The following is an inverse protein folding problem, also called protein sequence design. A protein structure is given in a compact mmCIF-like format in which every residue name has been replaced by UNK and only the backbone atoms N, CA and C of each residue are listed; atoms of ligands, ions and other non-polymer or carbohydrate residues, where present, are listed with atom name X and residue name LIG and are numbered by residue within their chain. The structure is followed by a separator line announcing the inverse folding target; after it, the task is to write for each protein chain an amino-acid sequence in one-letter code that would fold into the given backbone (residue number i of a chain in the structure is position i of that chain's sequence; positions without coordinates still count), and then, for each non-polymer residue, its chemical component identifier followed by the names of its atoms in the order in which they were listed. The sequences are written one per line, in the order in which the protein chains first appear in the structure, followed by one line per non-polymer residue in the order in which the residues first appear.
data_IF_631675625359
#
_entry.id   IF_631675625359
#
_cell.length_a   1.000
_cell.length_b   1.000
_cell.length_c   1.000
_cell.angle_alpha   90.00
_cell.angle_beta   90.00
_cell.angle_gamma   90.00
#
_symmetry.space_group_name_H-M   'P 1'
#
loop_
_entity.id
_entity.type
_entity.pdbx_description
1 polymer ?
#
# COMPACT_ATOMS: atom_id res chain seq x y z
N UNK A 1 -6.02 13.92 2.55
CA UNK A 1 -5.00 13.41 3.31
C UNK A 1 -5.11 13.02 4.83
N UNK A 2 -5.59 12.31 5.45
CA UNK A 2 -6.02 12.56 7.22
C UNK A 2 -7.22 13.46 7.28
N UNK A 3 -8.28 13.89 6.21
CA UNK A 3 -9.36 14.30 6.18
C UNK A 3 -10.85 13.24 6.76
N UNK A 4 -11.40 14.05 8.01
CA UNK A 4 -12.77 13.03 7.68
C UNK A 4 -13.98 13.26 6.82
N UNK A 5 -14.25 11.93 6.16
CA UNK A 5 -15.12 11.69 5.57
C UNK A 5 -16.31 11.22 5.92
N UNK A 6 -17.56 11.80 6.17
CA UNK A 6 -18.60 11.73 7.15
C UNK A 6 -18.99 12.06 8.05
N UNK A 7 -20.40 12.20 9.00
CA UNK A 7 -20.73 12.73 9.98
C UNK A 7 -20.32 12.41 11.33
N UNK A 8 -19.86 12.99 12.48
CA UNK A 8 -19.87 13.09 13.87
C UNK A 8 -20.76 13.08 14.53
N UNK A 9 -21.81 12.87 15.01
CA UNK A 9 -22.53 13.21 16.21
C UNK A 9 -24.25 13.25 16.13
N UNK A 10 -24.11 13.46 14.64
CA UNK A 10 -25.75 13.62 13.75
C UNK A 10 -26.33 12.27 13.92
N UNK A 11 -26.46 10.80 14.22
CA UNK A 11 -26.80 9.99 14.07
C UNK A 11 -27.09 9.04 12.51
N UNK A 12 -26.17 9.74 11.88
CA UNK A 12 -25.96 9.45 10.19
C UNK A 12 -25.06 8.45 10.19
N UNK A 13 -25.55 7.28 9.27
CA UNK A 13 -24.79 5.73 9.22
C UNK A 13 -24.12 6.04 7.68
N UNK A 14 -22.58 5.18 7.85
CA UNK A 14 -21.91 5.08 6.42
C UNK A 14 -23.09 4.25 5.71
N UNK A 15 -23.36 4.07 4.21
CA UNK A 15 -23.80 3.07 3.55
C UNK A 15 -23.00 2.73 2.10
N UNK A 16 -21.94 3.39 1.59
CA UNK A 16 -21.16 3.19 0.99
C UNK A 16 -20.14 3.76 1.20
N UNK A 17 -18.48 4.17 0.62
CA UNK A 17 -17.57 4.59 0.08
C UNK A 17 -17.26 4.57 -0.94
N UNK A 18 -16.66 5.34 -1.97
CA UNK A 18 -16.01 5.32 -3.01
C UNK A 18 -14.65 6.03 -2.91
N UNK A 19 -13.46 5.31 -3.23
CA UNK A 19 -12.45 5.81 -3.13
C UNK A 19 -11.70 5.89 -4.36
N UNK A 20 -10.90 7.39 -5.04
CA UNK A 20 -10.07 7.12 -5.53
C UNK A 20 -8.32 7.98 -5.08
N UNK A 21 -7.39 7.20 -5.87
CA UNK A 21 -6.22 7.26 -5.20
C UNK A 21 -5.68 7.75 -6.15
N UNK A 22 -5.22 9.21 -6.52
CA UNK A 22 -4.09 9.94 -6.98
C UNK A 22 -2.93 10.18 -6.52
N UNK A 23 -1.81 9.40 -7.31
CA UNK A 23 -0.26 9.56 -7.15
C UNK A 23 0.19 11.13 -8.07
N UNK A 24 1.02 11.89 -7.60
CA UNK A 24 1.36 13.08 -7.90
C UNK A 24 2.47 13.10 -7.78
N UNK A 25 3.27 13.00 -9.38
CA UNK A 25 4.63 12.75 -9.65
C UNK A 25 5.17 11.40 -9.95
N UNK A 26 6.07 10.53 -9.35
CA UNK A 26 6.18 9.49 -9.64
C UNK A 26 4.94 8.65 -9.80
N UNK A 27 4.67 7.90 -10.84
CA UNK A 27 3.71 6.56 -10.50
C UNK A 27 4.19 5.74 -10.38
N UNK A 28 4.01 4.73 -9.12
CA UNK A 28 4.26 3.35 -8.63
C UNK A 28 3.19 2.26 -9.44
N UNK A 29 3.51 1.16 -9.61
CA UNK A 29 2.32 -0.44 -9.88
C UNK A 29 1.70 -0.44 -8.47
N UNK A 30 0.82 -0.37 -8.93
CA UNK A 30 -0.32 -1.00 -7.63
C UNK A 30 -1.31 0.17 -7.55
N UNK A 31 -1.95 -0.15 -6.57
CA UNK A 31 -3.06 0.69 -5.75
C UNK A 31 -3.43 0.72 -4.64
N UNK A 32 -4.56 0.84 -4.46
CA UNK A 32 -5.43 0.86 -2.82
C UNK A 32 -6.80 -0.16 -3.48
N UNK A 33 -7.30 -1.13 -2.51
CA UNK A 33 -8.18 -2.02 -2.73
C UNK A 33 -8.94 -1.94 -1.24
N UNK A 34 -9.93 -2.10 -1.08
CA UNK A 34 -11.10 -1.52 -0.09
C UNK A 34 -11.98 -2.60 -0.39
N UNK A 35 -12.95 -3.34 1.06
CA UNK A 35 -14.13 -3.66 0.96
C UNK A 35 -14.72 -3.45 2.69
N UNK A 36 -15.96 -3.28 2.41
CA UNK A 36 -16.86 -3.59 3.36
C UNK A 36 -17.83 -4.19 3.86
N UNK A 37 -17.82 -4.34 5.26
CA UNK A 37 -18.47 -5.49 6.03
C UNK A 37 -20.08 -4.50 6.45
N UNK A 38 -21.05 -4.71 5.90
CA UNK A 38 -22.54 -4.41 5.63
C UNK A 38 -23.45 -5.07 6.45
N UNK A 39 -24.52 -4.45 7.40
CA UNK A 39 -25.73 -5.26 7.79
C UNK A 39 -26.27 -6.17 6.96
N UNK A 40 -26.18 -7.36 7.30
CA UNK A 40 -27.15 -8.67 6.68
C UNK A 40 -26.45 -9.52 5.43
N UNK A 41 -25.57 -8.48 4.76
CA UNK A 41 -24.44 -8.80 4.04
C UNK A 41 -23.04 -9.42 4.26
N UNK A 42 -22.29 -8.84 5.38
CA UNK A 42 -21.26 -9.24 6.17
C UNK A 42 -20.50 -8.81 5.02
N UNK A 43 -19.20 -9.09 4.93
CA UNK A 43 -17.94 -8.97 3.75
C UNK A 43 -18.31 -8.66 2.64
N UNK A 44 -18.21 -7.72 2.17
CA UNK A 44 -18.34 -7.37 0.01
C UNK A 44 -17.35 -7.68 -0.61
N UNK A 45 -17.63 -8.28 -1.79
CA UNK A 45 -16.19 -8.05 -2.55
C UNK A 45 -15.46 -6.81 -2.12
N UNK A 46 -14.09 -7.01 -2.44
CA UNK A 46 -12.75 -6.23 -3.14
C UNK A 46 -13.25 -5.36 -3.90
N UNK A 47 -13.22 -4.07 -3.53
CA UNK A 47 -12.94 -3.00 -4.64
C UNK A 47 -11.82 -2.49 -4.91
N UNK A 48 -11.22 -1.61 -6.51
CA UNK A 48 -10.25 -1.11 -6.19
C UNK A 48 -10.89 0.01 -6.34
N UNK A 49 -9.32 0.96 -5.91
CA UNK A 49 -9.76 2.51 -6.03
C UNK A 49 -9.19 3.15 -7.23
N UNK A 50 -10.00 3.94 -7.64
CA UNK A 50 -9.47 4.46 -8.81
C UNK A 50 -8.52 5.13 -9.04
N UNK A 51 -7.29 5.18 -9.95
CA UNK A 51 -6.42 5.89 -9.97
C UNK A 51 -6.36 6.72 -10.97
N UNK A 52 -6.99 6.99 -11.81
CA UNK A 52 -7.41 7.98 -12.78
C UNK A 52 -7.68 9.70 -12.58
N UNK A 53 -7.76 9.57 -10.97
CA UNK A 53 -8.33 10.81 -10.60
C UNK A 53 -9.76 10.73 -10.70
N UNK A 54 -10.77 9.68 -10.74
CA UNK A 54 -12.01 9.97 -11.05
C UNK A 54 -12.62 10.70 -9.32
N UNK A 55 -13.36 11.46 -9.35
CA UNK A 55 -14.28 12.14 -8.27
C UNK A 55 -15.16 10.81 -7.58
N UNK A 56 -14.77 10.77 -6.72
CA UNK A 56 -15.63 9.63 -5.58
C UNK A 56 -16.96 9.31 -5.89
N UNK A 57 -17.67 10.76 -6.25
CA UNK A 57 -19.39 10.91 -6.54
C UNK A 57 -19.31 10.37 -8.07
N UNK A 58 -18.14 10.37 -8.96
CA UNK A 58 -18.73 10.19 -9.91
C UNK A 58 -18.43 8.20 -10.15
N UNK A 59 -17.81 7.55 -9.29
CA UNK A 59 -17.01 6.15 -8.92
C UNK A 59 -18.70 5.32 -8.37
N UNK A 60 -19.25 6.48 -7.42
CA UNK A 60 -20.27 5.77 -7.08
C UNK A 60 -21.79 5.94 -7.88
N UNK A 61 -21.43 6.67 -8.68
CA UNK A 61 -22.74 6.54 -9.92
C UNK A 61 -22.81 5.58 -10.67
N UNK A 62 -21.04 5.22 -10.79
CA UNK A 62 -21.08 3.99 -11.58
C UNK A 62 -20.59 2.68 -11.16
N UNK A 63 -21.43 2.09 -9.76
CA UNK A 63 -20.99 1.32 -9.20
C UNK A 63 -19.72 1.07 -8.17
N UNK A 64 -18.66 1.79 -8.72
CA UNK A 64 -17.50 1.84 -7.69
C UNK A 64 -17.39 2.05 -6.71
N UNK A 65 -17.70 1.49 -5.99
CA UNK A 65 -17.72 1.41 -4.07
C UNK A 65 -18.13 0.32 -3.14
N UNK A 66 -17.99 0.00 -2.38
CA UNK A 66 -17.92 -0.81 -1.40
C UNK A 66 -18.80 -0.43 -0.19
N UNK A 67 -20.10 -1.59 -0.07
CA UNK A 67 -20.97 -0.95 0.90
C UNK A 67 -22.08 -1.10 -0.12
N UNK A 68 -23.40 -0.09 0.55
CA UNK A 68 -25.14 -0.47 -0.29
C UNK A 68 -25.36 0.64 -0.39
N UNK A 69 -25.90 1.36 -1.49
CA UNK A 69 -26.64 2.24 -1.95
C UNK A 69 -28.03 1.96 -2.06
N UNK A 70 -29.12 3.05 -1.74
CA UNK A 70 -30.61 2.43 -1.52
C UNK A 70 -30.88 2.01 -1.08
N UNK A 71 -30.31 0.79 -0.08
CA UNK A 71 -30.55 -0.93 0.96
C UNK A 71 -30.46 -0.17 2.18
N UNK A 72 -30.86 0.51 2.63
CA UNK A 72 -30.72 1.35 4.00
C UNK A 72 -30.08 0.30 5.11
N UNK A 73 -28.86 0.03 4.48
CA UNK A 73 -27.81 -1.32 4.80
C UNK A 73 -26.80 0.03 5.43
N UNK A 74 -26.21 -0.29 7.22
CA UNK A 74 -25.22 0.55 7.75
C UNK A 74 -23.95 -0.77 7.31
N UNK A 75 -23.36 0.28 7.16
CA UNK A 75 -21.35 -0.57 7.42
C UNK A 75 -21.30 -0.53 8.52
N UNK A 76 -20.80 -1.63 8.85
CA UNK A 76 -19.95 -1.56 10.51
C UNK A 76 -18.71 -1.74 10.24
N UNK A 77 -17.90 -2.33 9.75
CA UNK A 77 -16.67 -1.96 9.47
C UNK A 77 -16.16 -2.24 8.05
N UNK A 78 -14.87 -1.47 8.29
CA UNK A 78 -14.12 -1.69 6.47
C UNK A 78 -12.41 -2.31 6.77
N UNK A 79 -11.98 -2.89 5.82
CA UNK A 79 -10.73 -3.03 5.53
C UNK A 79 -9.76 -2.45 4.08
N UNK A 80 -9.19 -2.45 4.21
CA UNK A 80 -8.31 -2.06 3.18
C UNK A 80 -6.51 -1.79 3.13
N UNK A 81 -6.76 -2.03 1.58
CA UNK A 81 -4.48 -2.53 1.61
C UNK A 81 -3.88 -1.72 0.78
N UNK A 82 -2.87 -1.22 0.40
CA UNK A 82 -2.55 -1.01 -0.58
C UNK A 82 -1.67 -2.25 -1.51
N UNK A 83 -1.74 -2.40 -2.52
CA UNK A 83 -1.42 -3.52 -3.66
C UNK A 83 0.11 -3.13 -4.33
N UNK A 84 0.99 -3.99 -4.96
CA UNK A 84 1.81 -3.48 -5.41
C UNK A 84 3.10 -2.91 -5.28
N UNK A 85 3.92 -2.04 -5.86
CA UNK A 85 4.92 -1.63 -5.72
C UNK A 85 4.77 -0.50 -4.67
N UNK A 86 3.76 -0.22 -4.60
CA UNK A 86 2.74 1.14 -3.69
C UNK A 86 2.96 0.73 -2.34
N UNK A 87 2.43 -0.62 -1.95
CA UNK A 87 2.76 -1.67 -0.69
C UNK A 87 4.03 -1.32 0.44
N UNK A 88 4.89 -1.59 -0.98
CA UNK A 88 6.55 -1.09 -0.59
C UNK A 88 6.34 0.27 -0.10
N UNK A 89 6.23 1.01 -0.72
CA UNK A 89 6.65 2.68 -0.32
C UNK A 89 6.16 3.27 0.89
N UNK A 90 4.40 2.73 0.49
CA UNK A 90 3.56 3.65 1.51
C UNK A 90 2.87 2.51 2.60
N UNK A 91 2.62 2.76 3.85
CA UNK A 91 1.79 2.65 4.65
C UNK A 91 0.37 3.18 4.47
N UNK A 92 -0.83 2.41 4.44
CA UNK A 92 -2.34 3.29 4.63
C UNK A 92 -2.14 3.00 6.30
N UNK A 93 -3.02 4.02 6.95
CA UNK A 93 -3.83 3.78 7.96
C UNK A 93 -5.16 4.70 7.72
N UNK A 94 -5.64 3.91 8.43
CA UNK A 94 -7.20 4.44 8.52
C UNK A 94 -7.59 4.33 9.97
N UNK A 95 -8.81 5.07 9.98
CA UNK A 95 -9.63 4.71 11.50
C UNK A 95 -11.38 5.27 10.94
N UNK A 96 -12.61 4.76 11.87
CA UNK A 96 -13.59 4.98 11.71
C UNK A 96 -14.27 5.69 13.01
N UNK A 97 -15.39 6.53 12.90
CA UNK A 97 -16.43 6.75 13.94
C UNK A 97 -17.34 6.12 14.12
N UNK A 98 -17.52 5.32 15.19
CA UNK A 98 -18.51 4.09 15.44
C UNK A 98 -19.76 4.55 16.41
N UNK A 99 -20.89 4.46 16.15
CA UNK A 99 -21.70 4.28 17.22
C UNK A 99 -21.22 4.10 18.10
N UNK A 100 -21.62 4.99 19.50
CA UNK A 100 -21.58 5.14 20.91
C UNK A 100 -20.07 4.84 21.25
N UNK A 101 -19.26 4.51 20.30
CA UNK A 101 -17.81 3.87 20.38
C UNK A 101 -16.99 5.65 20.23
N UNK A 102 -17.43 6.19 18.97
CA UNK A 102 -16.33 7.68 18.73
C UNK A 102 -15.85 6.72 17.87
N UNK A 103 -14.47 7.83 17.84
CA UNK A 103 -13.24 7.13 16.88
C UNK A 103 -12.33 6.14 17.51
N UNK A 104 -12.46 5.29 16.69
CA UNK A 104 -11.45 3.91 16.55
C UNK A 104 -9.85 4.62 16.88
N UNK A 105 -8.72 3.79 17.47
CA UNK A 105 -7.27 4.19 16.96
C UNK A 105 -7.57 4.08 15.60
N UNK A 106 -6.13 4.09 14.88
CA UNK A 106 -5.59 4.31 13.72
C UNK A 106 -5.53 2.49 13.32
N UNK A 107 -6.02 2.27 12.28
CA UNK A 107 -5.66 0.61 12.02
C UNK A 107 -4.67 0.49 10.53
N UNK A 108 -3.64 -0.06 10.69
CA UNK A 108 -2.91 -0.29 9.08
C UNK A 108 -3.52 -1.05 8.41
N UNK A 109 -2.98 -1.41 7.20
CA UNK A 109 -3.78 -1.89 5.80
C UNK A 109 -3.61 -3.54 6.59
N UNK A 110 -4.48 -3.84 5.35
CA UNK A 110 -5.31 -5.65 6.03
C UNK A 110 -5.92 -5.57 7.11
N UNK A 111 -5.87 -4.71 8.10
CA UNK A 111 -6.87 -4.60 9.28
C UNK A 111 -7.92 -4.37 9.16
N UNK A 112 -8.63 -5.10 10.38
CA UNK A 112 -10.40 -4.25 10.27
C UNK A 112 -10.32 -3.29 11.38
N UNK A 113 -10.70 -2.11 10.89
CA UNK A 113 -11.82 -0.71 11.44
C UNK A 113 -13.08 -0.61 11.69
N UNK A 114 -13.59 -0.84 12.79
CA UNK A 114 -14.78 -0.89 12.87
C UNK A 114 -15.11 -2.10 13.79
N UNK A 115 -16.47 -2.52 13.85
CA UNK A 115 -16.75 -3.72 14.83
C UNK A 115 -17.72 -4.99 13.29
N UNK A 116 -17.40 -5.92 13.71
CA UNK A 116 -18.48 -7.04 12.83
C UNK A 116 -18.94 -7.68 14.37
N UNK A 117 -20.23 -8.25 13.75
CA UNK A 117 -21.62 -8.50 14.66
C UNK A 117 -21.90 -7.59 15.58
N UNK A 118 -21.65 -6.90 16.33
CA UNK A 118 -22.24 -5.80 17.03
C UNK A 118 -23.15 -4.86 17.27
N UNK A 119 -23.89 -4.62 15.85
CA UNK A 119 -24.98 -3.91 15.14
C UNK A 119 -24.61 -2.67 15.64
N UNK A 120 -23.38 -2.00 15.21
CA UNK A 120 -22.37 -1.00 15.38
C UNK A 120 -22.77 -0.07 14.18
N UNK A 121 -22.89 1.33 13.40
CA UNK A 121 -22.90 1.22 12.13
C UNK A 121 -21.58 2.38 12.24
N UNK A 122 -21.00 2.68 11.36
CA UNK A 122 -19.96 3.70 10.88
C UNK A 122 -20.78 5.03 10.46
N UNK A 123 -20.02 6.06 10.90
CA UNK A 123 -20.91 7.14 10.71
C UNK A 123 -19.47 8.23 9.83
N UNK A 124 -17.97 7.77 10.19
CA UNK A 124 -17.08 8.51 9.47
C UNK A 124 -15.56 7.86 9.30
N UNK A 125 -15.27 8.40 8.07
CA UNK A 125 -13.89 7.89 8.43
C UNK A 125 -12.64 8.41 7.86
N UNK A 126 -11.66 8.41 8.56
CA UNK A 126 -10.04 8.92 8.46
C UNK A 126 -9.27 7.99 7.80
N UNK A 127 -8.76 8.13 6.41
CA UNK A 127 -7.51 7.85 5.74
C UNK A 127 -6.36 8.52 5.72
N UNK A 128 -5.09 7.90 5.80
CA UNK A 128 -3.68 8.50 5.45
C UNK A 128 -3.36 7.68 4.87
N UNK A 129 -1.95 8.77 3.97
CA UNK A 129 -0.82 7.50 3.45
C UNK A 129 0.21 7.98 4.21
N UNK A 130 0.94 7.04 4.79
CA UNK A 130 2.61 7.26 5.73
C UNK A 130 3.40 6.60 4.23
N UNK A 131 4.59 7.59 4.03
CA UNK A 131 5.92 6.79 3.29
C UNK A 131 6.25 6.39 4.31
N UNK A 132 6.93 4.78 3.69
CA UNK A 132 7.70 4.19 4.92
C UNK A 132 9.14 4.66 4.50
N UNK A 133 10.29 4.88 5.64
CA UNK A 133 11.54 5.35 5.33
C UNK A 133 12.04 3.91 3.99
N UNK A 134 12.74 5.17 3.38
CA UNK A 134 13.39 4.32 2.31
C UNK A 134 14.49 3.63 2.91
N UNK A 135 14.22 2.37 2.52
CA UNK A 135 15.03 1.65 2.82
C UNK A 135 16.34 1.22 1.79
N UNK A 136 17.37 2.71 1.76
CA UNK A 136 18.40 2.60 1.01
C UNK A 136 19.16 0.81 1.47
N UNK A 137 19.92 0.41 0.78
CA UNK A 137 20.62 -0.87 1.33
C UNK A 137 21.84 -0.33 1.97
N UNK A 138 21.58 -1.17 3.30
CA UNK A 138 22.77 -0.62 4.36
C UNK A 138 23.82 -0.55 4.04
N UNK A 139 24.39 -1.48 2.65
CA UNK A 139 25.78 -2.11 2.66
C UNK A 139 25.77 -2.52 1.21
N UNK A 140 26.65 -2.01 0.33
CA UNK A 140 26.71 -2.30 -1.53
C UNK A 140 28.01 -3.24 -1.67
N UNK A 141 27.53 -4.28 -2.31
CA UNK A 141 29.24 -4.75 -2.63
C UNK A 141 29.34 -4.13 -4.30
N UNK A 142 31.03 -4.21 -4.09
CA UNK A 142 31.49 -3.90 -5.57
C UNK A 142 32.56 -5.56 -5.54
N UNK A 143 32.71 -5.47 -6.58
CA UNK A 143 34.00 -6.61 -6.77
C UNK A 143 34.76 -6.60 -8.16
N UNK A 144 35.87 -7.13 -8.41
CA UNK A 144 36.57 -7.09 -9.62
C UNK A 144 37.60 -8.65 -9.23
N UNK A 145 37.27 -9.29 -10.82
CA UNK A 145 37.97 -10.26 -10.55
C UNK A 145 39.96 -10.13 -11.85
N UNK A 146 40.55 -10.78 -11.19
CA UNK A 146 41.74 -11.25 -12.16
C UNK A 146 41.22 -12.32 -12.65
N UNK A 147 41.63 -11.94 -14.49
CA UNK A 147 41.28 -13.60 -14.92
C UNK A 147 42.52 -13.56 -15.91
N UNK A 148 42.85 -14.66 -16.42
CA UNK A 148 44.07 -15.21 -17.12
C UNK A 148 44.43 -14.41 -18.74
N UNK A 149 45.54 -13.67 -18.54
CA UNK A 149 45.89 -13.24 -19.52
C UNK A 149 45.06 -11.32 -19.73
N UNK A 150 44.34 -11.35 -18.74
CA UNK A 150 43.53 -9.63 -18.77
C UNK A 150 43.94 -9.34 -18.03
N UNK A 151 44.64 -9.79 -16.44
CA UNK A 151 44.93 -9.28 -15.11
C UNK A 151 43.51 -8.83 -14.48
N UNK A 152 43.47 -7.65 -13.72
CA UNK A 152 42.50 -7.25 -12.67
C UNK A 152 41.92 -6.97 -13.61
N UNK A 153 40.21 -6.87 -13.57
CA UNK A 153 39.06 -6.11 -14.31
C UNK A 153 38.63 -5.01 -13.71
N UNK A 154 37.69 -4.54 -14.55
CA UNK A 154 36.78 -3.66 -14.10
C UNK A 154 36.27 -3.48 -13.04
N UNK A 155 36.12 -2.78 -11.30
CA UNK A 155 35.08 -3.41 -10.89
C UNK A 155 33.65 -2.94 -11.29
N UNK A 156 32.88 -3.90 -10.62
CA UNK A 156 31.63 -3.92 -11.22
C UNK A 156 30.57 -4.11 -9.59
N UNK A 157 29.20 -3.78 -9.95
CA UNK A 157 28.87 -3.90 -8.98
C UNK A 157 28.02 -4.73 -8.59
N UNK A 158 27.60 -5.25 -7.45
CA UNK A 158 26.71 -6.41 -6.99
C UNK A 158 25.70 -6.98 -8.06
N UNK A 159 25.46 -8.13 -8.47
CA UNK A 159 25.00 -8.80 -9.17
C UNK A 159 25.10 -8.31 -11.24
N UNK A 160 26.23 -8.02 -11.24
CA UNK A 160 26.85 -7.80 -12.46
C UNK A 160 27.74 -8.82 -12.55
N UNK A 161 28.08 -9.53 -13.86
CA UNK A 161 28.99 -10.43 -14.13
C UNK A 161 30.05 -9.41 -14.20
N UNK A 162 31.61 -10.48 -13.49
CA UNK A 162 32.51 -9.95 -13.74
C UNK A 162 33.25 -11.07 -14.18
N UNK A 163 34.51 -10.79 -15.35
CA UNK A 163 35.26 -11.83 -15.05
C UNK A 163 34.81 -12.52 -17.16
N UNK A 164 35.02 -13.51 -17.43
CA UNK A 164 34.86 -13.97 -19.19
C UNK A 164 34.00 -14.90 -19.29
N UNK A 165 33.04 -15.11 -19.81
CA UNK A 165 32.22 -15.75 -20.54
C UNK A 165 32.33 -16.72 -22.26
N UNK A 166 32.66 -17.63 -21.93
CA UNK A 166 33.11 -18.53 -23.40
C UNK A 166 34.45 -18.32 -23.83
N UNK A 167 35.25 -18.01 -23.20
CA UNK A 167 36.94 -17.49 -23.88
C UNK A 167 37.86 -18.53 -23.29
N UNK A 168 37.64 -19.27 -22.29
CA UNK A 168 38.40 -20.47 -21.74
C UNK A 168 39.67 -20.01 -20.69
N UNK A 169 39.38 -19.00 -20.40
CA UNK A 169 39.80 -18.05 -19.40
C UNK A 169 39.69 -18.39 -17.93
N UNK A 170 40.82 -18.88 -16.96
CA UNK A 170 39.99 -19.35 -15.57
C UNK A 170 40.43 -17.71 -14.41
N UNK A 171 39.58 -17.67 -13.87
CA UNK A 171 39.26 -16.34 -13.03
C UNK A 171 40.40 -17.18 -11.66
N UNK A 172 41.46 -16.42 -11.44
CA UNK A 172 42.41 -16.59 -10.79
C UNK A 172 42.74 -16.16 -9.37
N UNK A 173 41.88 -14.82 -9.05
CA UNK A 173 41.39 -14.15 -7.92
C UNK A 173 40.40 -12.98 -8.25
N UNK A 174 39.52 -12.85 -6.80
CA UNK A 174 38.68 -12.05 -6.46
C UNK A 174 39.10 -10.77 -5.31
N UNK A 175 38.79 -9.98 -6.02
CA UNK A 175 38.56 -8.74 -4.91
C UNK A 175 37.41 -8.23 -4.29
N UNK A 176 36.84 -7.96 -3.63
CA UNK A 176 35.38 -7.74 -2.81
C UNK A 176 35.37 -6.76 -1.94
N UNK A 177 34.74 -5.53 -2.37
CA UNK A 177 35.06 -4.13 -1.50
C UNK A 177 33.24 -4.07 -0.91
N UNK A 178 32.85 -4.17 0.22
CA UNK A 178 31.88 -3.73 0.82
C UNK A 178 31.76 -2.63 1.63
N UNK A 179 30.81 -1.87 1.37
CA UNK A 179 30.33 -0.55 1.22
C UNK A 179 29.51 -0.53 2.43
N UNK A 180 29.20 -0.16 3.69
CA UNK A 180 28.48 -0.02 4.64
C UNK A 180 27.87 1.39 4.93
N UNK A 181 26.87 1.35 4.82
CA UNK A 181 26.64 3.13 4.88
C UNK A 181 26.83 2.98 6.63
N UNK A 182 27.52 4.29 7.16
CA UNK A 182 27.31 3.98 8.45
C UNK A 182 26.10 4.41 8.87
N UNK A 183 25.83 3.83 10.71
CA UNK A 183 24.79 4.58 11.27
C UNK A 183 25.32 6.00 11.90
#
# INVERSE_FOLDING_TARGET
NGKTAGTTGQGKRLEAIAISLKQNGTSYAGGLRYQAHVQTYGWMNWVDADTNGASPRSLADKGQYAGTVGKSKRMEAIRMELTGELANRYEVLYRVHMQTYGWSSWTKGGDTAGTVGQGKRLEAIEIKLIQKPSVTPAATVNYQVHAQSYGWMNTVPGGTIAGTTGKGKRLEAIKIDLKTQGV
#
